data_IF_562227243559
#
_entry.id   IF_562227243559
#
_cell.length_a   1.000
_cell.length_b   1.000
_cell.length_c   1.000
_cell.angle_alpha   90.00
_cell.angle_beta   90.00
_cell.angle_gamma   90.00
#
_symmetry.space_group_name_H-M   'P 1'
#
loop_
_entity.id
_entity.type
_entity.pdbx_description
1 polymer ?
#
# COMPACT_ATOMS: atom_id res chain seq x y z
N UNK A 1 24.87 6.68 -14.26
CA UNK A 1 24.28 7.74 -13.88
C UNK A 1 22.81 7.08 -13.70
N UNK A 2 22.62 6.91 -12.48
CA UNK A 2 21.62 6.18 -12.01
C UNK A 2 20.34 7.61 -11.74
N UNK A 3 19.03 8.11 -12.23
CA UNK A 3 18.34 9.04 -12.01
C UNK A 3 17.51 7.97 -10.76
N UNK A 4 17.23 9.50 -9.59
CA UNK A 4 16.15 8.66 -8.68
C UNK A 4 14.87 9.25 -9.13
N UNK A 5 14.13 8.02 -9.57
CA UNK A 5 12.54 8.19 -9.50
C UNK A 5 11.75 8.56 -8.81
N UNK A 6 10.66 10.16 -8.91
CA UNK A 6 9.24 10.17 -7.83
C UNK A 6 9.36 11.28 -6.89
N UNK A 7 10.27 12.14 -6.74
CA UNK A 7 10.43 13.53 -5.72
C UNK A 7 8.85 14.17 -5.83
N UNK A 8 8.08 14.24 -6.23
CA UNK A 8 6.90 14.75 -5.84
C UNK A 8 6.03 15.11 -4.54
N UNK A 9 5.51 13.72 -4.70
CA UNK A 9 4.47 13.63 -3.32
C UNK A 9 5.35 12.96 -2.24
N UNK A 10 6.63 12.86 -1.92
CA UNK A 10 7.40 12.38 -1.17
C UNK A 10 7.25 14.25 -0.31
N UNK A 11 7.32 14.95 -0.70
CA UNK A 11 7.17 16.39 -0.06
C UNK A 11 6.17 16.57 1.16
N UNK A 12 5.30 16.03 0.95
CA UNK A 12 3.51 15.95 1.61
C UNK A 12 3.91 14.44 2.72
N UNK A 13 4.89 13.99 2.56
CA UNK A 13 5.43 12.67 3.50
C UNK A 13 6.49 13.57 4.68
N UNK A 14 6.88 14.22 4.24
CA UNK A 14 8.23 15.19 4.74
C UNK A 14 7.94 16.27 5.69
N UNK A 15 6.91 16.71 5.04
CA UNK A 15 6.31 18.04 5.65
C UNK A 15 6.00 17.86 7.04
N UNK A 16 5.75 16.33 7.53
CA UNK A 16 5.32 15.84 9.01
C UNK A 16 6.66 15.60 10.26
N UNK A 17 7.42 16.62 9.98
CA UNK A 17 8.72 16.59 10.61
C UNK A 17 8.69 17.87 11.66
N UNK A 18 7.70 17.92 12.68
CA UNK A 18 7.85 19.29 14.01
C UNK A 18 9.34 18.86 14.64
N UNK A 19 10.53 19.84 14.34
CA UNK A 19 11.72 19.42 15.36
C UNK A 19 10.96 19.36 16.77
N UNK A 20 11.41 18.22 17.65
CA UNK A 20 11.53 18.06 19.14
C UNK A 20 12.51 19.27 19.68
N UNK A 21 11.83 20.21 19.61
CA UNK A 21 12.42 21.42 20.79
C UNK A 21 13.18 20.33 21.80
N UNK A 22 14.47 20.19 22.38
CA UNK A 22 15.15 19.22 23.84
C UNK A 22 15.14 20.01 25.08
N UNK A 23 14.04 20.64 25.34
CA UNK A 23 13.80 21.38 26.59
C UNK A 23 12.95 20.92 27.64
N UNK A 24 12.74 19.31 28.17
CA UNK A 24 11.64 19.07 29.09
C UNK A 24 12.18 17.98 29.74
N UNK A 25 11.65 18.12 31.35
CA UNK A 25 12.73 17.61 32.14
C UNK A 25 12.33 15.89 31.70
N UNK A 26 13.76 15.09 32.20
CA UNK A 26 14.02 13.81 31.49
C UNK A 26 13.15 12.53 32.65
N UNK A 27 11.68 12.02 32.04
CA UNK A 27 11.55 11.27 33.24
C UNK A 27 12.10 10.02 32.84
N UNK A 28 12.25 9.17 33.66
CA UNK A 28 13.11 7.88 33.89
C UNK A 28 12.51 7.01 33.07
N UNK A 29 13.30 6.41 32.39
CA UNK A 29 12.78 5.03 31.91
C UNK A 29 13.32 4.36 32.19
N UNK A 30 12.37 3.31 32.82
CA UNK A 30 12.57 2.32 33.94
C UNK A 30 12.74 1.06 32.51
N UNK A 31 13.78 0.17 33.11
CA UNK A 31 13.81 -0.66 31.93
C UNK A 31 12.62 -2.01 32.15
N UNK A 32 12.36 -1.83 31.37
CA UNK A 32 10.70 -2.94 30.94
C UNK A 32 12.22 -4.07 30.27
N UNK A 33 12.22 -4.73 31.57
CA UNK A 33 13.01 -6.50 31.80
C UNK A 33 11.66 -7.16 31.30
N UNK A 34 10.33 -7.16 30.34
CA UNK A 34 9.39 -8.00 30.16
C UNK A 34 9.06 -8.09 28.44
N UNK A 35 9.73 -7.43 27.69
CA UNK A 35 9.73 -7.72 26.21
C UNK A 35 9.87 -9.18 26.05
N UNK A 36 10.78 -9.90 26.32
CA UNK A 36 10.90 -11.34 26.51
C UNK A 36 10.67 -12.30 26.42
N UNK A 37 9.79 -11.99 27.55
CA UNK A 37 8.62 -12.92 27.89
C UNK A 37 7.17 -13.16 26.97
N UNK A 38 6.88 -12.40 26.27
CA UNK A 38 5.99 -12.49 25.13
C UNK A 38 5.75 -13.49 23.87
N UNK A 39 7.42 -13.66 23.76
CA UNK A 39 8.27 -14.39 22.31
C UNK A 39 7.46 -15.97 22.28
N UNK A 40 7.29 -16.77 23.21
CA UNK A 40 7.25 -18.64 22.97
C UNK A 40 5.92 -19.12 23.54
N UNK A 41 4.74 -18.60 22.54
CA UNK A 41 3.45 -19.79 22.68
C UNK A 41 2.55 -18.91 23.51
N UNK A 42 1.66 -18.30 22.83
CA UNK A 42 0.31 -17.94 23.04
C UNK A 42 -0.60 -17.93 22.06
N UNK A 43 -0.28 -17.76 20.79
CA UNK A 43 -1.96 -17.74 19.75
C UNK A 43 -0.63 -17.67 18.04
N UNK A 44 -1.68 -18.43 17.58
CA UNK A 44 -0.67 -17.81 15.86
C UNK A 44 -0.98 -17.05 15.60
N UNK A 45 -0.14 -15.93 14.81
CA UNK A 45 -0.22 -14.93 14.00
C UNK A 45 -1.31 -14.94 12.90
N UNK A 46 -1.06 -16.03 12.02
CA UNK A 46 -2.21 -16.10 10.62
C UNK A 46 -3.18 -16.41 11.34
N UNK A 47 -3.78 -17.58 12.23
CA UNK A 47 -5.12 -17.28 12.31
C UNK A 47 -6.12 -16.24 12.82
N UNK A 48 -5.42 -15.52 13.93
CA UNK A 48 -5.51 -13.73 14.40
C UNK A 48 -6.09 -12.44 13.13
N UNK A 49 -4.82 -12.96 12.32
CA UNK A 49 -5.38 -12.42 10.56
C UNK A 49 -6.50 -12.78 10.14
N UNK A 50 -6.71 -13.98 10.40
CA UNK A 50 -7.98 -14.63 9.42
C UNK A 50 -9.45 -13.96 10.47
N UNK A 51 -8.94 -14.17 11.97
CA UNK A 51 -10.31 -13.09 13.07
C UNK A 51 -10.13 -11.68 12.39
N UNK A 52 -9.06 -11.46 12.45
CA UNK A 52 -8.91 -9.91 11.61
C UNK A 52 -9.84 -9.53 10.12
N UNK A 53 -9.62 -10.77 9.27
CA UNK A 53 -10.33 -10.35 8.18
C UNK A 53 -11.83 -10.39 8.34
N UNK A 54 -12.15 -11.46 9.26
CA UNK A 54 -13.82 -11.92 9.30
C UNK A 54 -14.51 -10.48 9.84
N UNK A 55 -13.59 -10.45 10.88
CA UNK A 55 -14.48 -8.64 11.53
C UNK A 55 -14.41 -7.59 10.43
N UNK A 56 -13.25 -7.35 9.35
CA UNK A 56 -13.07 -6.65 8.84
C UNK A 56 -14.61 -7.09 7.42
N UNK A 57 -15.00 -8.65 7.32
CA UNK A 57 -15.97 -8.81 6.63
C UNK A 57 -17.31 -8.12 6.72
N UNK A 58 -17.04 -8.52 7.86
CA UNK A 58 -18.69 -8.82 9.13
C UNK A 58 -19.10 -7.31 9.14
N UNK A 59 -18.33 -6.29 8.92
CA UNK A 59 -18.26 -5.35 9.29
C UNK A 59 -18.77 -3.80 8.26
N UNK A 60 -17.87 -3.94 7.54
CA UNK A 60 -17.02 -3.19 6.38
C UNK A 60 -17.72 -3.79 4.88
N UNK A 61 -18.12 -4.96 4.66
CA UNK A 61 -18.19 -5.92 3.38
C UNK A 61 -19.40 -5.22 2.57
N UNK A 62 -19.14 -4.75 1.17
CA UNK A 62 -19.93 -3.98 0.62
C UNK A 62 -19.75 -4.65 -0.87
N UNK A 63 -20.75 -4.72 -2.38
CA UNK A 63 -20.44 -4.37 -3.45
C UNK A 63 -19.33 -3.90 -4.04
N UNK A 64 -19.19 -2.63 -3.08
CA UNK A 64 -18.54 -1.72 -3.63
C UNK A 64 -16.85 -1.60 -3.13
N UNK A 65 -16.42 -2.64 -2.28
CA UNK A 65 -15.50 -2.75 -1.46
C UNK A 65 -14.10 -2.96 -2.33
N UNK A 66 -12.92 -2.35 -2.13
CA UNK A 66 -11.73 -2.33 -2.70
C UNK A 66 -10.47 -2.95 -1.97
N UNK A 67 -10.30 -3.87 -2.28
CA UNK A 67 -8.74 -4.64 -2.10
C UNK A 67 -7.70 -3.77 -1.87
N UNK A 68 -7.01 -3.21 -1.22
CA UNK A 68 -5.77 -2.59 -1.57
C UNK A 68 -4.45 -2.25 -1.15
N UNK A 69 -3.40 -2.78 -1.80
CA UNK A 69 -2.18 -3.09 -1.14
C UNK A 69 -1.36 -1.97 -1.05
N UNK A 70 -0.70 -1.55 -0.36
CA UNK A 70 0.26 -0.40 0.07
C UNK A 70 1.47 -0.80 0.62
N UNK A 71 2.50 -0.24 0.86
CA UNK A 71 3.61 -0.31 1.65
C UNK A 71 4.03 0.54 2.45
N UNK A 72 4.90 0.24 3.07
CA UNK A 72 5.04 1.18 4.42
C UNK A 72 6.73 0.98 5.03
N UNK A 73 7.75 1.99 4.76
CA UNK A 73 8.88 1.69 5.25
C UNK A 73 9.00 2.60 6.96
N UNK A 74 9.52 1.85 7.60
CA UNK A 74 9.75 2.28 9.25
C UNK A 74 11.04 2.54 9.65
N UNK A 75 11.43 3.69 9.90
CA UNK A 75 13.11 4.12 10.34
C UNK A 75 13.17 3.06 12.06
N UNK A 76 14.35 2.40 11.74
CA UNK A 76 14.85 1.22 13.16
C UNK A 76 15.86 2.14 13.77
N UNK A 77 15.89 2.47 15.02
CA UNK A 77 17.09 2.60 15.68
C UNK A 77 18.00 1.95 15.49
N UNK A 78 17.74 0.53 15.22
CA UNK A 78 18.94 -0.65 14.97
C UNK A 78 18.75 -1.97 14.00
N UNK A 79 20.14 -1.81 13.04
CA UNK A 79 19.69 -3.45 12.16
C UNK A 79 19.59 -4.48 12.97
N UNK A 80 19.50 -4.80 14.29
CA UNK A 80 19.13 -6.14 14.51
C UNK A 80 17.61 -6.63 14.19
N UNK A 81 16.79 -5.91 14.26
CA UNK A 81 15.68 -6.28 13.54
C UNK A 81 15.45 -7.18 12.70
N UNK A 82 14.56 -8.16 12.58
CA UNK A 82 14.35 -9.12 11.56
C UNK A 82 13.64 -7.61 9.95
N UNK A 83 14.63 -8.68 8.84
CA UNK A 83 14.40 -7.59 7.73
C UNK A 83 14.30 -6.10 7.53
N UNK A 84 15.39 -5.73 8.69
CA UNK A 84 15.99 -4.56 8.30
C UNK A 84 17.17 -4.00 7.30
N UNK A 85 17.10 -3.26 6.51
CA UNK A 85 18.04 -2.63 5.84
C UNK A 85 18.80 -1.25 6.39
N UNK A 86 20.12 -0.80 5.35
CA UNK A 86 20.17 0.24 5.92
C UNK A 86 20.03 1.05 4.25
N UNK A 87 19.19 2.12 4.03
CA UNK A 87 18.90 3.17 3.20
C UNK A 87 19.86 4.37 3.33
N UNK A 88 20.59 5.47 1.90
CA UNK A 88 21.27 6.87 2.49
C UNK A 88 20.53 6.97 1.39
N UNK A 89 19.67 8.45 2.14
CA UNK A 89 19.12 9.30 1.03
C UNK A 89 20.12 10.01 0.14
N UNK A 90 20.15 11.04 -0.84
CA UNK A 90 21.25 11.13 -1.55
C UNK A 90 21.22 12.42 -1.28
N UNK A 91 20.63 13.49 -0.63
CA UNK A 91 20.89 14.97 -0.42
C UNK A 91 21.33 15.42 0.87
N UNK A 92 21.27 14.56 1.79
CA UNK A 92 21.89 14.70 3.20
C UNK A 92 21.97 13.58 4.00
N UNK A 93 23.56 12.95 4.20
CA UNK A 93 23.60 12.15 5.44
C UNK A 93 23.27 10.54 5.53
N UNK A 94 23.82 10.16 6.79
CA UNK A 94 24.03 9.00 7.35
C UNK A 94 23.14 7.71 7.19
N UNK A 95 23.25 6.63 7.23
CA UNK A 95 23.10 5.47 6.66
C UNK A 95 21.97 5.07 7.62
N UNK A 96 20.80 4.88 7.55
CA UNK A 96 19.80 4.88 8.51
C UNK A 96 19.05 3.33 8.40
N UNK A 97 18.53 2.78 9.56
CA UNK A 97 17.97 1.42 9.41
C UNK A 97 16.59 1.31 8.71
N UNK A 98 15.95 0.83 8.00
CA UNK A 98 14.74 0.80 7.63
C UNK A 98 14.06 -0.34 7.63
N UNK A 99 12.90 -0.78 7.68
CA UNK A 99 11.98 -2.14 7.36
C UNK A 99 10.90 -1.24 6.78
N UNK A 100 10.32 -2.24 5.78
CA UNK A 100 9.64 -2.41 4.92
C UNK A 100 8.28 -3.70 4.89
N UNK A 101 7.33 -2.64 5.47
CA UNK A 101 5.94 -4.06 5.47
C UNK A 101 5.06 -3.86 4.43
N UNK A 102 4.50 -4.68 4.04
CA UNK A 102 3.26 -4.65 2.98
C UNK A 102 1.82 -4.88 3.42
N UNK A 103 1.26 -4.22 3.29
CA UNK A 103 -0.04 -4.31 3.84
C UNK A 103 -1.45 -4.42 3.27
N UNK A 104 -2.54 -5.30 3.28
CA UNK A 104 -3.89 -5.23 2.68
C UNK A 104 -4.52 -4.61 3.03
N UNK A 105 -5.12 -3.79 2.66
CA UNK A 105 -6.05 -3.10 3.30
C UNK A 105 -7.61 -3.09 2.50
N UNK A 106 -8.63 -2.78 3.32
CA UNK A 106 -9.98 -2.90 2.68
C UNK A 106 -10.57 -1.38 2.98
N UNK A 107 -11.12 -1.07 1.84
CA UNK A 107 -12.30 0.32 1.88
C UNK A 107 -13.16 0.05 1.01
N UNK A 108 -14.03 1.01 1.69
CA UNK A 108 -15.54 0.77 1.57
C UNK A 108 -16.73 2.24 1.93
N UNK A 109 -17.45 2.01 0.83
CA UNK A 109 -18.41 3.12 1.85
C UNK A 109 -18.92 3.07 3.54
N UNK A 110 -18.46 2.33 3.68
CA UNK A 110 -19.16 1.54 5.15
C UNK A 110 -17.78 2.34 5.87
N UNK A 111 -16.38 2.66 5.30
CA UNK A 111 -15.36 2.83 5.72
C UNK A 111 -13.66 1.81 5.47
N UNK A 112 -12.44 2.08 6.12
CA UNK A 112 -11.69 1.16 5.81
C UNK A 112 -11.20 0.54 7.00
N UNK A 113 -10.51 -0.51 6.75
CA UNK A 113 -9.82 -1.20 7.74
C UNK A 113 -8.51 -2.19 6.95
N UNK A 114 -7.70 -2.95 7.29
CA UNK A 114 -6.72 -3.96 7.02
C UNK A 114 -7.03 -5.39 7.08
N UNK A 115 -6.62 -5.70 6.63
CA UNK A 115 -6.94 -7.68 6.24
C UNK A 115 -5.70 -8.53 6.59
N UNK A 116 -4.37 -7.86 5.94
CA UNK A 116 -3.30 -8.87 5.84
C UNK A 116 -1.68 -7.67 6.00
N UNK A 117 -0.83 -8.74 5.96
CA UNK A 117 0.21 -8.10 6.27
C UNK A 117 1.49 -8.79 6.20
N UNK A 118 2.66 -8.78 5.36
CA UNK A 118 3.90 -9.40 4.79
C UNK A 118 5.00 -8.47 5.09
N UNK A 119 6.24 -8.96 5.70
CA UNK A 119 7.51 -8.45 5.82
C UNK A 119 8.56 -8.39 4.48
N UNK A 120 9.02 -7.37 4.25
CA UNK A 120 9.81 -7.37 2.76
C UNK A 120 10.32 -8.09 3.31
N UNK A 121 11.62 -8.52 3.00
CA UNK A 121 13.44 -9.02 3.23
C UNK A 121 14.37 -8.98 2.26
N UNK A 122 15.26 -8.05 1.94
CA UNK A 122 16.21 -7.82 1.24
C UNK A 122 16.42 -9.60 1.14
N UNK A 123 17.15 -9.20 0.19
CA UNK A 123 18.02 -10.73 -0.49
C UNK A 123 18.89 -11.12 0.64
N UNK A 124 19.63 -10.19 1.54
CA UNK A 124 20.73 -10.22 2.45
C UNK A 124 20.10 -10.99 3.65
N UNK A 125 19.03 -11.15 3.88
CA UNK A 125 17.69 -11.59 5.15
C UNK A 125 18.28 -13.07 4.37
N UNK A 126 17.76 -13.55 3.05
CA UNK A 126 17.91 -14.66 2.76
C UNK A 126 18.94 -15.83 2.19
N UNK A 127 20.09 -14.71 2.51
CA UNK A 127 20.93 -15.79 1.70
C UNK A 127 22.06 -15.66 3.03
N UNK A 128 21.65 -14.84 4.11
CA UNK A 128 22.98 -15.03 5.26
C UNK A 128 22.21 -15.88 6.62
N UNK A 129 22.70 -17.24 6.40
CA UNK A 129 22.28 -18.28 7.36
C UNK A 129 22.48 -17.53 8.82
N UNK A 130 22.82 -16.74 9.39
CA UNK A 130 23.64 -16.01 10.56
C UNK A 130 22.59 -15.52 11.32
N UNK A 131 21.78 -14.77 9.82
CA UNK A 131 20.67 -13.35 10.44
C UNK A 131 19.28 -14.22 10.11
N UNK A 132 19.16 -15.33 9.91
CA UNK A 132 17.92 -16.30 9.56
C UNK A 132 17.89 -17.15 10.95
N UNK A 133 18.82 -17.55 11.64
CA UNK A 133 19.31 -18.19 12.84
C UNK A 133 18.27 -17.20 14.08
N UNK A 134 19.25 -16.03 13.79
CA UNK A 134 19.31 -14.99 15.31
C UNK A 134 17.93 -14.08 15.31
N UNK A 135 17.19 -14.41 14.03
CA UNK A 135 15.65 -13.75 14.30
C UNK A 135 14.58 -14.58 13.87
N UNK A 136 14.73 -16.01 13.87
CA UNK A 136 14.24 -17.52 13.61
C UNK A 136 13.20 -16.94 12.08
N UNK A 137 13.98 -17.04 11.10
CA UNK A 137 13.32 -16.94 10.25
C UNK A 137 13.00 -18.63 9.39
N UNK A 138 11.67 -18.66 9.27
CA UNK A 138 11.18 -19.85 8.55
C UNK A 138 12.09 -20.32 7.45
N UNK A 139 12.72 -21.80 7.32
CA UNK A 139 13.63 -22.25 6.49
C UNK A 139 13.08 -21.86 5.34
N UNK A 140 11.94 -22.20 4.68
CA UNK A 140 11.03 -21.67 3.39
C UNK A 140 10.98 -20.31 3.12
N UNK A 141 11.43 -19.26 3.96
CA UNK A 141 11.17 -18.30 3.22
C UNK A 141 12.37 -17.32 2.57
N UNK A 142 11.94 -17.39 1.45
CA UNK A 142 12.75 -16.77 0.60
C UNK A 142 12.87 -15.36 0.18
N UNK A 143 13.23 -15.03 -0.92
CA UNK A 143 12.98 -13.23 -1.31
C UNK A 143 12.14 -13.55 -2.13
N UNK A 144 10.85 -12.41 -1.73
CA UNK A 144 9.92 -11.67 -2.63
C UNK A 144 9.86 -10.74 -2.80
N UNK A 145 9.33 -9.82 -4.19
CA UNK A 145 9.18 -8.63 -4.61
C UNK A 145 7.89 -8.35 -3.56
N UNK A 146 7.60 -6.85 -3.58
CA UNK A 146 6.35 -6.15 -2.90
C UNK A 146 5.48 -6.82 -3.96
N UNK A 147 5.28 -6.78 -4.96
CA UNK A 147 3.83 -7.39 -6.02
C UNK A 147 4.08 -8.87 -5.92
N UNK A 148 4.76 -9.88 -5.66
CA UNK A 148 4.67 -11.24 -4.97
C UNK A 148 3.95 -11.37 -3.48
N UNK A 149 4.45 -10.69 -2.76
CA UNK A 149 3.34 -10.56 -1.34
C UNK A 149 2.34 -9.83 -1.28
N UNK A 150 1.93 -9.27 -2.55
CA UNK A 150 0.75 -8.66 -2.75
C UNK A 150 -0.51 -9.66 -3.57
N UNK A 151 0.11 -10.34 -4.47
CA UNK A 151 -0.14 -11.41 -5.01
C UNK A 151 -0.55 -12.56 -3.91
N UNK A 152 0.27 -13.09 -3.24
CA UNK A 152 0.21 -13.50 -1.85
C UNK A 152 -1.04 -13.36 -1.11
N UNK A 153 -0.91 -12.22 -0.32
CA UNK A 153 -2.47 -11.64 0.14
C UNK A 153 -3.72 -11.58 -0.37
N UNK A 154 -3.73 -11.11 -1.33
CA UNK A 154 -4.78 -11.26 -2.52
C UNK A 154 -5.42 -12.46 -2.86
N UNK A 155 -4.33 -13.69 -3.17
CA UNK A 155 -4.77 -15.14 -2.82
C UNK A 155 -5.28 -15.38 -2.39
N UNK A 156 -5.04 -15.28 -0.48
CA UNK A 156 -5.41 -15.38 0.53
C UNK A 156 -7.18 -14.86 0.75
N UNK A 157 -7.37 -13.54 0.23
CA UNK A 157 -8.53 -12.60 0.35
C UNK A 157 -9.50 -13.07 -0.64
N UNK A 158 -9.02 -13.52 -1.75
CA UNK A 158 -10.17 -14.67 -2.62
C UNK A 158 -10.42 -15.58 -2.47
N UNK A 159 -9.42 -16.70 -1.63
CA UNK A 159 -9.85 -17.61 -1.15
C UNK A 159 -10.75 -18.00 -0.31
N UNK A 160 -10.42 -16.68 0.59
CA UNK A 160 -11.55 -16.57 1.92
C UNK A 160 -12.96 -15.92 1.01
N UNK A 161 -12.77 -15.80 0.01
CA UNK A 161 -14.01 -14.71 -0.03
C UNK A 161 -14.39 -13.29 -0.10
N UNK A 162 -13.58 -13.19 0.35
CA UNK A 162 -13.51 -11.06 0.78
C UNK A 162 -14.74 -10.66 0.16
N UNK A 163 -15.66 -9.98 0.21
CA UNK A 163 -16.53 -9.42 -1.02
C UNK A 163 -15.62 -8.08 -1.59
N UNK A 164 -15.36 -8.07 -2.68
CA UNK A 164 -15.03 -6.91 -3.44
C UNK A 164 -15.40 -7.07 -4.86
N UNK A 165 -15.57 -5.29 -5.32
CA UNK A 165 -15.58 -4.93 -6.75
C UNK A 165 -14.02 -4.30 -7.36
N UNK A 166 -13.06 -4.76 -6.79
CA UNK A 166 -11.84 -4.27 -7.56
C UNK A 166 -10.56 -4.24 -6.84
N UNK A 167 -9.09 -4.39 -6.92
CA UNK A 167 -8.10 -4.37 -6.49
C UNK A 167 -7.03 -3.01 -6.84
N UNK A 168 -6.59 -2.48 -5.86
CA UNK A 168 -6.25 -1.17 -6.47
C UNK A 168 -4.68 -1.20 -5.23
N UNK A 169 -3.34 -0.33 -5.67
CA UNK A 169 -2.32 -0.52 -5.43
C UNK A 169 -1.41 0.68 -6.05
N UNK A 170 -0.36 0.98 -5.00
CA UNK A 170 0.95 1.60 -5.90
C UNK A 170 1.73 1.26 -6.94
N UNK A 171 2.71 2.42 -7.13
CA UNK A 171 3.47 1.62 -8.59
C UNK A 171 4.54 0.51 -8.04
N UNK A 172 5.06 0.62 -6.97
CA UNK A 172 5.46 -0.41 -6.58
C UNK A 172 5.36 -2.10 -6.52
N UNK A 173 3.95 -1.66 -6.31
CA UNK A 173 2.69 -3.25 -6.54
C UNK A 173 2.86 -2.85 -8.05
N UNK A 174 1.86 -2.22 -8.92
CA UNK A 174 1.32 -2.32 -10.30
C UNK A 174 2.68 -2.74 -11.55
N UNK A 175 3.77 -1.84 -11.02
CA UNK A 175 4.83 -1.90 -11.97
C UNK A 175 5.19 -3.57 -12.66
N UNK A 176 4.57 -4.50 -11.33
CA UNK A 176 5.29 -6.02 -11.83
C UNK A 176 3.99 -6.29 -12.93
N UNK A 177 4.09 -6.44 -14.17
CA UNK A 177 3.24 -6.77 -15.06
C UNK A 177 2.53 -8.29 -15.21
N UNK A 178 3.49 -9.25 -14.56
CA UNK A 178 2.83 -10.83 -14.16
C UNK A 178 1.58 -10.45 -12.99
N UNK A 179 1.78 -9.53 -12.34
CA UNK A 179 0.80 -9.57 -11.11
C UNK A 179 -0.10 -8.85 -12.10
N UNK A 180 -0.38 -7.90 -12.75
CA UNK A 180 -1.39 -7.59 -13.98
C UNK A 180 -2.24 -8.63 -14.43
N UNK A 181 -1.37 -9.04 -14.97
CA UNK A 181 -2.00 -10.27 -16.09
C UNK A 181 -2.88 -11.40 -14.93
N UNK A 182 -2.30 -11.88 -13.88
CA UNK A 182 -2.70 -12.81 -12.84
C UNK A 182 -4.17 -12.07 -12.62
N UNK A 183 -4.24 -10.90 -12.37
CA UNK A 183 -5.69 -10.57 -11.65
C UNK A 183 -6.51 -10.61 -13.11
N UNK A 184 -6.36 -10.35 -14.40
CA UNK A 184 -6.87 -10.21 -15.31
C UNK A 184 -7.27 -11.75 -15.90
N UNK A 185 -6.39 -12.81 -15.51
CA UNK A 185 -6.80 -13.90 -15.68
C UNK A 185 -8.04 -14.79 -15.11
N UNK A 186 -7.64 -14.14 -13.57
CA UNK A 186 -8.90 -14.49 -13.24
C UNK A 186 -10.54 -13.37 -12.84
N UNK A 187 -10.22 -12.77 -14.02
CA UNK A 187 -11.26 -11.38 -14.05
C UNK A 187 -11.33 -10.67 -13.17
N UNK A 188 -10.55 -10.62 -12.66
CA UNK A 188 -10.64 -9.07 -11.86
C UNK A 188 -10.50 -7.45 -11.99
N UNK A 189 -11.46 -6.63 -11.51
CA UNK A 189 -11.26 -5.45 -12.13
C UNK A 189 -10.09 -4.65 -11.07
N UNK A 190 -9.25 -4.02 -11.65
CA UNK A 190 -8.39 -3.20 -11.12
C UNK A 190 -7.94 -1.80 -11.54
N UNK A 191 -7.15 -0.89 -10.45
CA UNK A 191 -6.51 0.37 -10.70
C UNK A 191 -5.03 0.77 -9.90
N UNK A 192 -4.13 0.02 -10.71
CA UNK A 192 -2.56 0.07 -10.18
C UNK A 192 -1.64 0.78 -10.63
N UNK A 193 -1.15 1.60 -9.76
CA UNK A 193 -0.25 2.25 -9.88
C UNK A 193 1.33 2.27 -10.47
N UNK A 194 1.45 2.63 -11.40
CA UNK A 194 3.06 2.49 -12.50
C UNK A 194 3.65 3.68 -12.32
N UNK A 195 5.07 3.63 -12.77
CA UNK A 195 5.93 4.32 -13.25
C UNK A 195 5.86 5.02 -14.43
N UNK A 196 5.71 6.26 -14.48
CA UNK A 196 5.91 7.10 -15.97
C UNK A 196 6.44 6.43 -16.71
N UNK A 197 7.32 5.73 -16.48
CA UNK A 197 8.52 4.73 -17.61
C UNK A 197 7.61 3.61 -18.04
N UNK A 198 6.41 2.95 -17.55
CA UNK A 198 5.67 2.26 -18.11
C UNK A 198 5.53 2.29 -19.58
N UNK A 199 5.73 1.14 -20.17
CA UNK A 199 5.69 1.28 -21.49
C UNK A 199 4.10 0.73 -21.99
N UNK A 200 3.24 0.96 -22.61
CA UNK A 200 2.12 0.61 -23.36
C UNK A 200 1.60 0.72 -24.00
N UNK A 201 0.45 -0.08 -24.87
CA UNK A 201 0.66 0.08 -26.08
C UNK A 201 -0.85 0.70 -26.64
N UNK A 202 -0.66 1.75 -27.63
CA UNK A 202 -1.85 2.27 -28.36
C UNK A 202 -1.14 2.19 -29.48
N UNK A 203 -2.51 0.96 -30.05
CA UNK A 203 -2.82 0.66 -31.43
C UNK A 203 -1.41 -0.01 -31.73
N UNK A 204 -0.80 1.08 -32.93
CA UNK A 204 0.79 -0.48 -33.43
C UNK A 204 1.71 0.33 -32.35
N UNK A 205 1.83 0.97 -31.82
CA UNK A 205 3.33 1.71 -30.92
C UNK A 205 2.97 1.25 -29.42
N UNK A 206 4.22 1.03 -29.11
CA UNK A 206 4.65 1.39 -27.69
C UNK A 206 5.10 2.70 -27.14
N UNK A 207 4.61 3.37 -26.58
CA UNK A 207 5.15 4.77 -25.73
C UNK A 207 5.20 4.03 -24.04
N UNK A 208 5.61 5.14 -23.57
CA UNK A 208 6.15 5.57 -21.87
C UNK A 208 4.51 5.94 -21.88
N UNK A 209 3.85 5.72 -20.47
CA UNK A 209 3.24 6.45 -19.71
C UNK A 209 2.94 8.08 -20.07
N UNK A 210 4.60 8.42 -19.64
CA UNK A 210 4.75 9.76 -19.47
C UNK A 210 5.35 10.54 -21.10
N UNK A 211 5.55 9.73 -21.95
CA UNK A 211 5.53 10.33 -23.26
C UNK A 211 3.94 10.82 -23.54
N UNK A 212 3.03 9.82 -23.32
CA UNK A 212 1.95 9.72 -24.27
C UNK A 212 1.32 11.14 -23.31
N UNK A 213 1.11 11.17 -22.12
CA UNK A 213 0.84 12.38 -21.22
C UNK A 213 1.28 13.61 -21.93
N UNK A 214 2.22 13.39 -22.03
CA UNK A 214 3.55 15.21 -22.68
C UNK A 214 2.64 15.59 -24.00
N UNK A 215 2.74 15.04 -24.73
CA UNK A 215 1.37 15.00 -25.88
C UNK A 215 -0.32 15.43 -26.27
N UNK A 216 -0.32 14.89 -24.52
CA UNK A 216 -2.11 14.98 -24.48
C UNK A 216 -2.39 16.59 -24.27
N UNK A 217 -3.65 17.26 -25.46
CA UNK A 217 -4.43 17.97 -25.22
C UNK A 217 -4.82 18.73 -23.86
N UNK A 218 -5.06 19.82 -23.16
CA UNK A 218 -5.33 20.45 -21.97
C UNK A 218 -6.71 20.19 -21.47
N UNK A 219 -7.41 19.71 -22.76
CA UNK A 219 -8.89 19.27 -22.41
C UNK A 219 -8.84 17.83 -22.66
N UNK A 220 -7.85 17.00 -22.45
CA UNK A 220 -8.17 15.55 -22.11
C UNK A 220 -8.11 15.39 -20.34
N UNK A 221 -7.61 16.97 -19.84
CA UNK A 221 -7.55 16.80 -18.13
C UNK A 221 -8.88 17.25 -17.80
N UNK A 222 -9.69 16.52 -17.17
CA UNK A 222 -10.84 17.00 -16.20
C UNK A 222 -10.53 17.11 -15.22
N UNK A 223 -11.83 18.09 -14.00
CA UNK A 223 -12.08 17.79 -13.21
C UNK A 223 -12.49 16.35 -12.89
N UNK A 224 -11.84 15.23 -11.96
CA UNK A 224 -12.46 13.84 -11.45
C UNK A 224 -14.20 13.75 -11.68
N UNK A 225 -14.78 13.38 -11.84
CA UNK A 225 -16.38 13.34 -11.54
C UNK A 225 -16.35 12.51 -9.98
N UNK A 226 -16.83 12.93 -8.94
CA UNK A 226 -17.25 12.03 -8.09
C UNK A 226 -18.22 12.79 -7.11
N UNK A 227 -19.32 12.27 -6.35
CA UNK A 227 -20.22 12.45 -5.72
C UNK A 227 -19.77 12.82 -4.28
N UNK A 228 -18.27 12.36 -3.48
CA UNK A 228 -17.67 12.69 -2.48
C UNK A 228 -17.10 13.89 -3.17
N UNK A 229 -16.62 14.37 -3.83
CA UNK A 229 -15.75 15.45 -4.52
C UNK A 229 -14.48 14.84 -5.05
N UNK A 230 -13.74 15.67 -5.75
CA UNK A 230 -12.16 15.71 -6.32
C UNK A 230 -11.59 16.49 -5.11
N UNK A 231 -10.35 16.32 -4.91
CA UNK A 231 -9.56 16.82 -4.39
C UNK A 231 -9.08 18.61 -5.34
N UNK A 232 -9.16 19.62 -4.61
CA UNK A 232 -9.60 20.58 -5.25
C UNK A 232 -8.35 21.12 -5.88
N UNK A 233 -8.61 21.24 -7.38
CA UNK A 233 -8.11 21.24 -8.39
C UNK A 233 -6.17 20.09 -8.86
N UNK A 234 -7.34 18.88 -8.51
CA UNK A 234 -7.09 17.86 -9.04
C UNK A 234 -7.35 17.71 -10.57
N UNK A 235 -6.89 17.06 -11.70
CA UNK A 235 -7.19 17.02 -12.99
C UNK A 235 -6.91 15.24 -13.24
N UNK A 236 -7.89 14.50 -14.20
CA UNK A 236 -7.79 13.35 -14.56
C UNK A 236 -7.70 12.96 -16.01
N UNK A 237 -6.61 12.56 -16.66
CA UNK A 237 -6.92 12.37 -17.85
C UNK A 237 -6.62 10.39 -17.82
N UNK A 238 -7.56 9.91 -19.05
CA UNK A 238 -7.77 8.50 -19.26
C UNK A 238 -7.50 8.30 -20.84
N UNK A 239 -7.06 7.50 -21.63
CA UNK A 239 -6.55 6.79 -22.62
C UNK A 239 -7.07 5.28 -22.61
N UNK A 240 -8.39 4.46 -23.68
CA UNK A 240 -8.52 3.40 -23.56
C UNK A 240 -6.78 2.92 -24.51
N UNK A 241 -6.85 1.58 -24.31
CA UNK A 241 -5.48 0.82 -24.39
C UNK A 241 -6.06 0.06 -25.67
N UNK A 242 -5.32 -0.46 -26.57
CA UNK A 242 -5.56 -1.48 -28.07
C UNK A 242 -4.68 -2.22 -27.73
N UNK A 243 -4.45 -3.49 -28.05
CA UNK A 243 -5.67 -4.22 -28.13
C UNK A 243 -6.38 -4.40 -27.02
N UNK A 244 -7.83 -4.51 -26.61
CA UNK A 244 -8.39 -4.66 -26.11
C UNK A 244 -8.18 -6.55 -25.50
N UNK A 245 -8.26 -6.59 -24.19
CA UNK A 245 -7.67 -7.58 -23.86
C UNK A 245 -9.16 -9.29 -24.59
N UNK A 246 -10.24 -8.57 -24.14
CA UNK A 246 -11.59 -9.27 -24.72
C UNK A 246 -12.78 -8.21 -25.29
N UNK A 247 -13.93 -9.22 -25.32
CA UNK A 247 -15.02 -8.35 -25.54
C UNK A 247 -15.59 -7.25 -24.74
N UNK A 248 -15.33 -8.03 -23.04
CA UNK A 248 -16.04 -7.51 -22.18
C UNK A 248 -15.52 -7.02 -21.22
N UNK A 249 -13.85 -6.69 -21.39
CA UNK A 249 -12.71 -5.99 -21.21
C UNK A 249 -12.17 -5.19 -21.81
N UNK A 250 -11.43 -4.02 -21.10
CA UNK A 250 -10.79 -2.99 -21.85
C UNK A 250 -9.62 -2.54 -20.49
N UNK A 251 -8.70 -1.99 -21.03
CA UNK A 251 -7.46 -1.83 -20.64
C UNK A 251 -7.27 -0.23 -20.82
N UNK A 252 -7.12 0.34 -19.43
CA UNK A 252 -6.68 2.23 -19.57
C UNK A 252 -5.59 2.40 -18.96
N UNK A 253 -4.71 3.38 -19.53
CA UNK A 253 -3.88 4.41 -18.73
C UNK A 253 -4.84 5.60 -18.44
N UNK A 254 -4.19 5.59 -17.05
CA UNK A 254 -4.88 6.97 -16.11
C UNK A 254 -3.71 7.64 -15.85
N UNK A 255 -4.16 9.20 -15.77
CA UNK A 255 -2.58 9.92 -15.31
C UNK A 255 -3.89 11.06 -14.39
N UNK A 256 -3.53 11.21 -12.88
CA UNK A 256 -3.44 12.46 -12.43
C UNK A 256 -2.38 13.27 -11.54
N UNK A 257 -3.06 14.39 -11.97
CA UNK A 257 -1.97 15.30 -10.84
C UNK A 257 -2.89 16.84 -10.66
N UNK A 258 -2.42 17.85 -9.96
CA UNK A 258 -2.94 19.07 -9.38
C UNK A 258 -2.59 19.74 -11.05
N UNK A 259 -3.53 20.73 -11.15
CA UNK A 259 -3.66 21.89 -11.97
C UNK A 259 -2.29 22.80 -11.94
N UNK A 260 -1.53 23.00 -11.15
CA UNK A 260 -0.59 23.46 -10.72
C UNK A 260 0.62 22.53 -10.52
N UNK A 261 0.77 21.11 -11.18
CA UNK A 261 1.91 20.63 -10.48
C UNK A 261 1.55 19.57 -11.78
N UNK A 262 2.46 19.70 -12.68
CA UNK A 262 2.13 18.58 -14.17
C UNK A 262 3.50 17.98 -13.66
N UNK A 263 4.56 18.09 -12.97
CA UNK A 263 5.55 17.39 -13.00
C UNK A 263 5.57 15.77 -12.16
N UNK A 264 4.51 16.02 -10.74
CA UNK A 264 3.91 15.18 -10.38
C UNK A 264 2.54 14.46 -10.48
N UNK A 265 2.87 14.26 -11.83
CA UNK A 265 1.80 13.26 -12.15
C UNK A 265 2.04 11.88 -12.06
N UNK A 266 0.72 11.40 -11.78
CA UNK A 266 0.37 9.98 -11.30
C UNK A 266 0.17 9.26 -12.65
N UNK A 267 0.80 7.90 -12.12
CA UNK A 267 -0.31 7.16 -13.32
C UNK A 267 -0.59 5.67 -12.74
N UNK A 268 -1.72 5.34 -13.74
CA UNK A 268 -2.33 4.09 -13.53
C UNK A 268 -2.21 3.31 -14.43
N UNK A 269 -2.67 2.19 -14.39
CA UNK A 269 -3.04 1.02 -15.42
C UNK A 269 -4.14 0.67 -14.88
N UNK A 270 -5.54 0.80 -15.52
CA UNK A 270 -6.90 -0.13 -15.49
C UNK A 270 -7.10 -1.39 -16.29
N UNK A 271 -7.66 -2.44 -15.36
CA UNK A 271 -8.24 -3.29 -16.57
C UNK A 271 -9.58 -3.11 -15.73
N UNK A 272 -10.88 -3.18 -16.85
CA UNK A 272 -12.18 -3.30 -16.29
C UNK A 272 -13.00 -4.08 -17.34
N UNK A 273 -14.45 -4.08 -16.63
CA UNK A 273 -15.53 -4.28 -18.19
C UNK A 273 -15.80 -3.18 -18.79
N UNK A 274 -16.33 -3.75 -19.66
CA UNK A 274 -16.74 -3.08 -21.02
C UNK A 274 -17.88 -1.80 -20.69
N UNK A 275 -17.64 -0.64 -20.62
CA UNK A 275 -18.95 0.22 -20.31
C UNK A 275 -18.76 1.02 -18.66
N UNK A 276 -17.80 0.74 -18.20
CA UNK A 276 -17.35 1.14 -17.02
C UNK A 276 -16.94 2.36 -17.28
N UNK A 277 -17.75 3.60 -16.03
CA UNK A 277 -17.56 4.91 -16.20
C UNK A 277 -16.33 5.51 -15.77
N UNK A 278 -15.56 6.52 -16.26
CA UNK A 278 -14.45 7.10 -15.55
C UNK A 278 -14.94 7.74 -13.68
N UNK A 279 -16.13 7.75 -13.65
CA UNK A 279 -16.24 8.02 -12.44
C UNK A 279 -15.86 6.58 -11.45
N UNK A 280 -16.13 5.57 -11.66
CA UNK A 280 -16.13 4.36 -11.15
C UNK A 280 -14.61 3.76 -10.98
N UNK A 281 -13.71 4.25 -12.21
CA UNK A 281 -11.94 4.12 -12.17
C UNK A 281 -11.30 4.98 -10.96
N UNK A 282 -11.93 6.19 -10.87
CA UNK A 282 -11.78 7.18 -9.83
C UNK A 282 -12.35 6.94 -8.40
N UNK A 283 -13.60 6.22 -8.45
CA UNK A 283 -13.77 5.90 -7.12
C UNK A 283 -12.56 4.76 -6.18
N UNK A 284 -12.39 3.79 -7.56
CA UNK A 284 -10.96 2.52 -7.15
C UNK A 284 -9.45 3.40 -6.86
N UNK A 285 -9.40 4.56 -7.16
CA UNK A 285 -8.04 5.51 -7.15
C UNK A 285 -8.24 5.86 -5.41
N UNK A 286 -9.66 6.65 -5.12
CA UNK A 286 -9.59 6.71 -4.14
C UNK A 286 -9.31 5.88 -2.99
N UNK A 287 -10.29 4.69 -2.99
CA UNK A 287 -9.91 3.59 -2.34
C UNK A 287 -8.30 3.02 -1.83
N UNK A 288 -7.65 3.60 -3.14
CA UNK A 288 -6.08 3.15 -2.64
C UNK A 288 -5.44 4.74 -1.71
N UNK A 289 -5.99 5.54 -2.44
CA UNK A 289 -5.45 7.17 -1.84
C UNK A 289 -5.97 6.58 -0.09
N UNK A 290 -7.07 6.48 0.05
CA UNK A 290 -7.88 6.19 2.01
C UNK A 290 -7.20 5.73 2.44
N UNK A 291 -6.41 4.09 2.13
CA UNK A 291 -5.78 3.09 2.66
C UNK A 291 -4.31 3.76 2.80
N UNK A 292 -3.69 4.19 1.78
CA UNK A 292 -2.14 4.74 1.80
C UNK A 292 -2.44 5.97 3.06
N UNK A 293 -3.03 6.74 2.60
CA UNK A 293 -3.06 8.02 3.41
C UNK A 293 -3.41 7.24 5.17
N UNK A 294 -3.94 6.41 5.26
CA UNK A 294 -4.66 5.97 6.72
C UNK A 294 -2.72 5.37 7.41
N UNK A 295 -2.06 5.18 6.58
CA UNK A 295 -0.74 4.80 7.53
C UNK A 295 -0.15 5.31 8.09
N UNK A 296 0.09 6.83 8.29
CA UNK A 296 0.06 7.94 9.12
C UNK A 296 -0.21 7.71 9.91
N UNK A 297 -2.13 7.65 10.26
CA UNK A 297 -2.95 7.53 11.13
C UNK A 297 -2.32 6.68 12.01
N UNK A 298 -2.58 5.24 11.78
CA UNK A 298 -1.82 3.55 12.50
C UNK A 298 -0.83 3.77 13.11
N UNK A 299 0.28 4.45 12.42
CA UNK A 299 1.44 5.08 13.43
C UNK A 299 1.19 5.80 14.86
N UNK A 300 0.58 6.69 14.04
CA UNK A 300 -0.01 7.26 15.51
C UNK A 300 -0.62 7.21 16.67
N UNK A 301 -1.25 6.20 16.22
CA UNK A 301 -2.79 5.61 17.14
C UNK A 301 -2.37 4.78 17.75
N UNK A 302 -1.86 3.74 17.05
CA UNK A 302 -1.69 1.86 17.44
C UNK A 302 -0.37 1.70 17.29
N UNK A 303 0.50 2.35 16.70
CA UNK A 303 2.22 2.62 17.30
C UNK A 303 2.63 1.22 15.68
N UNK A 304 1.92 1.37 14.99
CA UNK A 304 2.57 0.54 13.87
C UNK A 304 3.99 0.35 13.27
N UNK A 305 4.68 0.92 13.55
CA UNK A 305 6.08 1.80 13.23
C UNK A 305 6.55 1.01 14.85
N UNK A 306 6.25 1.21 16.05
CA UNK A 306 6.72 0.83 16.96
C UNK A 306 6.79 -0.73 17.11
N UNK A 307 7.78 -1.22 16.59
CA UNK A 307 7.91 -2.56 16.84
C UNK A 307 9.27 -2.32 17.54
N UNK A 308 10.15 -3.31 18.64
CA UNK A 308 10.98 -3.45 18.59
C UNK A 308 11.68 -4.59 18.99
N UNK A 309 10.96 -5.78 18.82
CA UNK A 309 11.33 -6.82 18.84
C UNK A 309 12.33 -7.05 17.72
N UNK A 310 13.11 -8.26 17.56
CA UNK A 310 14.01 -8.94 16.66
C UNK A 310 13.52 -10.15 15.55
N UNK A 311 12.78 -10.87 16.37
CA UNK A 311 12.34 -12.08 15.36
C UNK A 311 11.01 -12.02 14.51
N UNK A 312 11.25 -12.70 13.71
CA UNK A 312 10.03 -12.89 12.48
C UNK A 312 8.98 -13.12 12.77
N UNK A 313 8.35 -13.49 14.12
CA UNK A 313 7.37 -13.91 14.52
C UNK A 313 6.78 -12.64 15.24
N UNK A 314 7.85 -12.26 16.56
CA UNK A 314 6.91 -10.87 16.61
C UNK A 314 6.86 -10.11 15.66
N UNK A 315 7.55 -9.57 14.83
CA UNK A 315 7.11 -8.98 14.06
C UNK A 315 5.71 -9.06 13.66
N UNK A 316 5.44 -10.30 13.31
CA UNK A 316 3.70 -10.40 12.33
C UNK A 316 3.11 -10.36 13.62
N UNK A 317 3.36 -10.90 14.90
CA UNK A 317 1.98 -10.63 16.06
C UNK A 317 1.99 -9.03 16.07
N UNK A 318 3.22 -8.34 16.36
CA UNK A 318 3.14 -6.54 15.94
C UNK A 318 1.79 -6.42 15.09
N UNK A 319 1.85 -6.16 14.12
CA UNK A 319 2.05 -6.12 12.60
C UNK A 319 0.17 -6.59 13.36
N UNK A 320 -0.24 -7.46 13.23
CA UNK A 320 -1.43 -8.21 13.43
C UNK A 320 -2.40 -7.41 14.13
N UNK A 321 -1.58 -7.24 15.44
CA UNK A 321 -2.37 -6.51 16.61
C UNK A 321 -2.49 -5.55 16.40
N UNK A 322 -1.56 -4.37 15.80
CA UNK A 322 -1.57 -2.93 15.52
C UNK A 322 -2.95 -2.94 14.73
N UNK A 323 -2.51 -3.51 13.54
CA UNK A 323 -3.92 -3.03 12.49
C UNK A 323 -4.89 -3.75 12.48
N UNK A 324 -5.32 -4.81 13.89
CA UNK A 324 -6.74 -5.28 14.26
C UNK A 324 -7.07 -3.91 15.09
N UNK A 325 -6.23 -3.06 16.36
CA UNK A 325 -6.58 -1.97 17.15
C UNK A 325 -7.16 -0.95 15.86
N UNK A 326 -6.11 -0.93 14.88
CA UNK A 326 -6.37 0.08 14.26
C UNK A 326 -7.91 0.10 13.44
N UNK A 327 -8.52 -0.92 12.92
CA UNK A 327 -9.50 -1.18 12.01
C UNK A 327 -10.66 -1.46 13.17
N UNK A 328 -10.60 -1.96 14.49
CA UNK A 328 -11.63 -1.96 15.19
C UNK A 328 -11.74 -0.74 15.74
N UNK A 329 -10.49 0.30 15.99
CA UNK A 329 -10.80 2.01 16.37
C UNK A 329 -11.92 2.67 15.14
N UNK A 330 -11.39 2.24 14.00
CA UNK A 330 -12.21 2.87 13.03
C UNK A 330 -13.77 2.66 12.76
N UNK A 331 -13.82 1.14 13.20
CA UNK A 331 -15.48 0.58 13.28
C UNK A 331 -16.46 1.16 14.26
N UNK A 332 -15.59 1.61 15.44
CA UNK A 332 -16.05 2.02 16.71
C UNK A 332 -16.50 3.81 16.68
N UNK A 333 -15.40 4.13 15.83
CA UNK A 333 -15.55 5.95 15.86
C UNK A 333 -16.73 5.96 15.00
N UNK A 334 -17.20 5.32 13.83
CA UNK A 334 -18.20 5.43 13.38
C UNK A 334 -19.57 5.28 13.72
N UNK A 335 -19.43 4.32 14.54
CA UNK A 335 -20.76 3.90 15.42
C UNK A 335 -21.22 5.62 15.78
N UNK A 336 -20.24 6.76 16.32
CA UNK A 336 -21.01 7.69 17.00
C UNK A 336 -21.39 9.38 15.96
N UNK A 337 -20.71 8.97 14.52
CA UNK A 337 -21.66 10.15 14.11
C UNK A 337 -23.03 10.35 13.71
N UNK A 338 -23.53 11.81 14.73
CA UNK A 338 -25.13 11.40 14.51
C UNK A 338 -25.09 11.80 13.06
N UNK A 339 -26.32 11.41 12.14
CA UNK A 339 -26.97 11.96 11.42
C UNK A 339 -27.24 13.36 11.10
N UNK A 340 -26.59 13.96 10.36
CA UNK A 340 -26.99 15.63 10.06
C UNK A 340 -27.72 15.58 8.67
#
# INVERSE_FOLDING_TARGET
>A
MAIPFGHGWDRAREEIYVPRDRTGPSVPSAPDADTDRTGHGLWDQDAARDVLRQQVVEHLASPMGVLVVVEAEFVKATGSCVGTYRHTDGLLGRPEHRQRGVFLGYASPKGEGYLDRELFLPRSWTERQSLRVACGLPSDVTFATCSQMARRMLSRALHAGVPHSAVAGGPDIGADAGLRMWLEDLGETYVLGVPGRETVRVGKTALRADAITSIWPDEAWHPPQDRQGADRGELMGAIQLEPAPSMDWRRWLIAVRYSWDRESTQYFMAHVPAGTEMEEMYRILKAYRQISLSIPEARRTVGLDRFSGKSWEAWYRHMTVALMAYTMRNMLHKGETPAC
#
